data_IF_815949092028
#
_entry.id   IF_815949092028
#
_cell.length_a   1.000
_cell.length_b   1.000
_cell.length_c   1.000
_cell.angle_alpha   90.00
_cell.angle_beta   90.00
_cell.angle_gamma   90.00
#
_symmetry.space_group_name_H-M   'P 1'
#
loop_
_entity.id
_entity.type
_entity.pdbx_description
1 polymer ?
#
# COMPACT_ATOMS: atom_id res chain seq x y z
N UNK A 1 19.99 -27.78 -84.43
CA UNK A 1 19.23 -28.23 -83.00
C UNK A 1 20.76 -28.58 -82.56
N UNK A 2 21.50 -27.67 -83.03
CA UNK A 2 23.14 -27.35 -81.87
C UNK A 2 23.56 -26.37 -81.11
N UNK A 3 22.74 -25.41 -81.42
CA UNK A 3 23.25 -23.73 -80.98
C UNK A 3 22.63 -23.58 -79.95
N UNK A 4 21.55 -23.63 -79.37
CA UNK A 4 20.97 -23.15 -78.15
C UNK A 4 21.32 -24.01 -76.67
N UNK A 5 21.98 -25.28 -76.86
CA UNK A 5 21.70 -25.78 -75.77
C UNK A 5 23.29 -25.43 -74.83
N UNK A 6 24.54 -24.56 -75.63
CA UNK A 6 25.16 -24.20 -75.47
C UNK A 6 25.36 -22.70 -74.36
N UNK A 7 24.19 -22.46 -74.40
CA UNK A 7 24.28 -20.74 -73.74
C UNK A 7 23.57 -20.71 -72.53
N UNK A 8 23.33 -21.68 -71.30
CA UNK A 8 22.43 -21.90 -70.27
C UNK A 8 23.75 -21.91 -68.81
N UNK A 9 24.71 -21.16 -68.93
CA UNK A 9 25.41 -20.66 -67.46
C UNK A 9 24.75 -20.59 -66.00
N UNK A 10 24.39 -21.42 -65.51
CA UNK A 10 23.79 -21.45 -64.10
C UNK A 10 24.49 -20.29 -63.35
N UNK A 11 23.90 -19.51 -63.49
CA UNK A 11 24.30 -18.37 -62.31
C UNK A 11 24.04 -19.28 -60.88
N UNK A 12 24.77 -19.19 -60.20
CA UNK A 12 24.88 -19.82 -59.27
C UNK A 12 25.59 -18.20 -57.80
N UNK A 13 24.78 -18.08 -57.08
CA UNK A 13 24.91 -16.92 -55.97
C UNK A 13 26.14 -17.85 -55.14
N UNK A 14 27.62 -16.75 -55.26
CA UNK A 14 28.60 -17.30 -54.55
C UNK A 14 28.25 -17.10 -52.77
N UNK A 15 28.88 -18.16 -52.28
CA UNK A 15 28.46 -18.25 -51.00
C UNK A 15 29.30 -16.95 -50.03
N UNK A 16 28.72 -16.58 -49.14
CA UNK A 16 29.00 -15.20 -49.28
C UNK A 16 29.80 -15.85 -47.78
N UNK A 17 31.42 -14.61 -47.93
CA UNK A 17 32.44 -15.00 -46.55
C UNK A 17 31.80 -14.73 -45.69
N UNK A 18 32.45 -15.58 -44.32
CA UNK A 18 32.56 -15.60 -43.03
C UNK A 18 32.57 -14.42 -42.64
N UNK A 19 31.24 -13.91 -41.51
CA UNK A 19 31.39 -12.75 -40.99
C UNK A 19 32.44 -12.58 -39.55
N UNK A 20 33.17 -11.67 -39.96
CA UNK A 20 34.17 -10.97 -38.91
C UNK A 20 33.74 -11.10 -37.79
N UNK A 21 34.42 -11.78 -36.54
CA UNK A 21 33.48 -11.83 -35.33
C UNK A 21 34.16 -9.90 -34.56
N UNK A 22 33.77 -8.49 -34.38
CA UNK A 22 34.18 -7.68 -33.73
C UNK A 22 33.77 -8.04 -31.95
N UNK A 23 34.72 -8.25 -31.16
CA UNK A 23 34.61 -7.62 -29.82
C UNK A 23 33.63 -6.68 -29.22
N UNK A 24 32.60 -6.80 -28.45
CA UNK A 24 31.91 -5.58 -28.23
C UNK A 24 32.00 -5.19 -26.50
N UNK A 25 32.78 -4.22 -26.38
CA UNK A 25 33.77 -3.63 -25.47
C UNK A 25 32.81 -3.71 -24.42
N UNK A 26 32.81 -4.03 -22.86
CA UNK A 26 31.68 -4.39 -21.87
C UNK A 26 31.82 -2.99 -21.36
N UNK A 27 30.17 -1.88 -21.28
CA UNK A 27 30.68 -0.74 -20.83
C UNK A 27 30.30 -0.76 -19.73
N UNK A 28 29.82 -1.74 -19.15
CA UNK A 28 29.28 -2.12 -17.66
C UNK A 28 30.35 -1.19 -16.84
N UNK A 29 31.69 -0.91 -16.64
CA UNK A 29 32.21 -0.20 -15.63
C UNK A 29 32.29 1.12 -15.92
N UNK A 30 31.45 1.55 -16.70
CA UNK A 30 30.97 3.35 -16.79
C UNK A 30 29.55 3.46 -15.80
N UNK A 31 28.82 2.14 -15.77
CA UNK A 31 27.52 2.32 -15.23
C UNK A 31 28.05 1.97 -13.47
N UNK A 32 27.34 2.89 -12.95
CA UNK A 32 27.34 3.35 -11.46
C UNK A 32 27.07 1.77 -10.53
N UNK A 33 27.85 0.99 -9.78
CA UNK A 33 27.98 -0.16 -9.36
C UNK A 33 26.40 -0.25 -9.00
N UNK A 34 26.14 -1.48 -8.60
CA UNK A 34 24.46 -1.82 -8.30
C UNK A 34 24.48 -1.49 -6.75
N UNK A 35 25.75 -1.88 -6.56
CA UNK A 35 25.88 -2.59 -5.12
C UNK A 35 26.83 -1.11 -4.38
N UNK A 36 27.01 0.02 -4.94
CA UNK A 36 28.03 0.79 -4.11
C UNK A 36 27.39 1.72 -2.88
N UNK A 37 28.32 1.85 -2.18
CA UNK A 37 28.03 2.78 -1.15
C UNK A 37 27.36 4.05 -1.49
N UNK A 38 27.82 4.32 -2.35
CA UNK A 38 26.82 5.77 -3.07
C UNK A 38 25.43 5.49 -3.23
N UNK A 39 24.92 4.29 -3.83
CA UNK A 39 23.99 4.31 -4.24
C UNK A 39 23.25 3.57 -2.93
N UNK A 40 23.92 2.94 -2.21
CA UNK A 40 23.36 2.49 -0.95
C UNK A 40 22.76 4.34 0.15
N UNK A 41 23.73 5.35 -0.12
CA UNK A 41 23.28 6.53 0.37
C UNK A 41 22.73 7.07 -0.49
N UNK A 42 22.70 7.13 -1.18
CA UNK A 42 21.16 7.48 -2.28
C UNK A 42 19.83 6.79 -1.70
N UNK A 43 20.03 5.85 -1.61
CA UNK A 43 18.49 5.11 -1.47
C UNK A 43 18.15 5.12 0.35
N UNK A 44 19.33 5.63 1.46
CA UNK A 44 19.06 5.66 2.27
C UNK A 44 18.59 7.25 2.72
N UNK A 45 19.24 8.08 1.86
CA UNK A 45 18.83 9.58 2.18
C UNK A 45 17.22 9.85 0.69
N UNK A 46 16.99 8.89 0.02
CA UNK A 46 16.01 8.95 0.02
C UNK A 46 14.48 8.04 0.88
N UNK A 47 15.37 7.09 1.66
CA UNK A 47 14.36 6.19 2.37
C UNK A 47 14.56 7.08 3.80
N UNK A 48 15.10 7.78 4.21
CA UNK A 48 15.54 9.07 5.12
C UNK A 48 13.91 9.70 4.56
N UNK A 49 12.88 9.11 4.81
CA UNK A 49 11.37 9.67 4.52
C UNK A 49 11.36 11.13 4.39
N UNK A 50 11.53 11.53 3.28
CA UNK A 50 10.72 12.49 2.29
C UNK A 50 9.72 13.54 3.00
N UNK A 51 9.66 14.66 3.57
CA UNK A 51 9.19 14.84 4.73
C UNK A 51 7.88 13.96 4.64
N UNK A 52 6.92 13.40 5.12
CA UNK A 52 6.11 12.63 4.36
C UNK A 52 4.69 13.81 4.43
N UNK A 53 4.51 14.33 3.27
CA UNK A 53 3.41 15.36 2.90
C UNK A 53 2.12 14.81 4.21
N UNK A 54 2.21 15.51 4.96
CA UNK A 54 0.84 15.70 6.22
C UNK A 54 2.06 14.61 7.26
N UNK A 55 3.04 14.51 7.95
CA UNK A 55 3.81 14.18 9.06
C UNK A 55 3.01 14.59 10.02
N UNK A 56 2.42 16.05 10.64
CA UNK A 56 1.78 16.56 10.74
C UNK A 56 0.42 15.88 11.48
N UNK A 57 -0.54 14.98 10.58
CA UNK A 57 -1.10 14.35 10.87
C UNK A 57 -1.11 13.07 11.98
N UNK A 58 0.02 12.64 11.80
CA UNK A 58 0.22 10.92 12.33
C UNK A 58 1.38 11.29 13.79
N UNK A 59 2.06 12.45 13.93
CA UNK A 59 2.43 12.60 14.61
C UNK A 59 1.88 12.79 16.45
N UNK A 60 0.95 13.23 16.76
CA UNK A 60 0.06 13.12 17.65
C UNK A 60 -0.43 12.21 18.13
N UNK A 61 -0.42 11.12 16.88
CA UNK A 61 -1.30 9.56 17.28
C UNK A 61 -0.06 8.66 17.52
N UNK A 62 0.87 9.16 17.32
CA UNK A 62 2.36 7.90 18.01
C UNK A 62 2.48 8.58 19.29
N UNK A 63 2.93 9.89 19.70
CA UNK A 63 2.75 10.45 20.80
C UNK A 63 2.45 10.33 22.05
N UNK A 64 1.11 9.83 21.82
CA UNK A 64 0.18 9.20 22.76
C UNK A 64 -0.34 7.72 23.41
N UNK A 65 -0.51 8.03 23.91
CA UNK A 65 -0.64 6.30 25.02
C UNK A 65 -2.21 5.51 23.92
N UNK A 66 -1.28 4.36 23.55
CA UNK A 66 -2.35 3.75 23.01
C UNK A 66 -3.61 3.14 23.99
N UNK A 67 -4.77 2.99 23.09
CA UNK A 67 -5.79 2.64 23.77
C UNK A 67 -5.82 0.78 23.27
N UNK A 68 -6.35 -0.18 24.16
CA UNK A 68 -6.82 -1.50 23.96
C UNK A 68 -7.53 -2.15 22.57
N UNK A 69 -8.33 -1.08 21.59
CA UNK A 69 -9.02 -1.22 20.80
C UNK A 69 -7.87 -1.15 19.68
N UNK A 70 -6.92 -0.62 19.64
CA UNK A 70 -5.65 -0.06 18.50
C UNK A 70 -5.04 -1.06 18.05
N UNK A 71 -4.74 -2.22 19.01
CA UNK A 71 -4.05 -3.60 18.44
C UNK A 71 -5.44 -4.17 17.64
N UNK A 72 -6.27 -4.18 16.73
CA UNK A 72 -6.95 -5.07 16.36
C UNK A 72 -7.36 -4.43 15.13
N UNK A 73 -7.45 -5.31 13.96
CA UNK A 73 -7.89 -4.83 12.67
C UNK A 73 -9.23 -3.84 12.75
N UNK A 74 -10.18 -3.10 12.28
CA UNK A 74 -11.17 -2.83 11.86
C UNK A 74 -12.21 -3.75 11.61
N UNK A 75 -12.10 -4.46 10.39
CA UNK A 75 -12.18 -5.81 9.77
C UNK A 75 -12.65 -6.86 10.60
N UNK A 76 -12.16 -6.68 12.19
CA UNK A 76 -12.32 -7.81 12.93
C UNK A 76 -13.32 -7.09 13.91
N UNK A 77 -13.55 -5.74 13.64
CA UNK A 77 -14.78 -5.67 15.12
C UNK A 77 -16.30 -5.16 14.06
N UNK A 78 -17.19 -5.27 15.45
CA UNK A 78 -18.17 -5.14 14.91
C UNK A 78 -19.10 -4.28 15.87
N UNK A 79 -20.16 -3.54 15.68
CA UNK A 79 -20.90 -2.76 16.61
C UNK A 79 -22.32 -3.80 16.22
N UNK A 80 -22.43 -3.99 18.14
CA UNK A 80 -23.46 -5.14 18.26
C UNK A 80 -24.62 -3.86 19.33
N UNK A 81 -24.38 -2.12 18.96
CA UNK A 81 -25.34 -1.87 19.63
C UNK A 81 -24.85 -0.66 20.27
N UNK A 82 -26.28 0.32 20.83
CA UNK A 82 -25.16 2.01 21.81
C UNK A 82 -26.44 1.40 23.10
N UNK A 83 -25.61 2.30 23.55
CA UNK A 83 -25.75 2.77 25.29
C UNK A 83 -26.05 4.10 25.60
N UNK A 84 -27.05 4.67 25.76
CA UNK A 84 -27.27 5.66 26.08
C UNK A 84 -27.08 5.87 27.67
N UNK A 85 -25.78 6.60 28.06
CA UNK A 85 -25.64 6.79 29.80
C UNK A 85 -25.03 8.06 29.92
N UNK A 86 -25.89 8.20 31.07
CA UNK A 86 -25.88 9.78 31.41
C UNK A 86 -26.50 11.16 30.72
N UNK A 87 -27.08 11.04 29.41
CA UNK A 87 -27.42 11.45 28.35
C UNK A 87 -25.95 11.27 27.22
N UNK A 88 -25.35 10.68 27.32
CA UNK A 88 -23.61 10.43 25.70
C UNK A 88 -24.36 9.38 25.73
N UNK A 89 -24.33 9.11 24.16
CA UNK A 89 -24.35 7.59 23.37
C UNK A 89 -22.88 7.20 23.38
N UNK A 90 -23.14 5.92 23.99
CA UNK A 90 -21.72 5.38 23.95
C UNK A 90 -21.89 3.72 22.76
N UNK A 91 -20.86 3.70 21.96
CA UNK A 91 -21.23 2.57 21.48
C UNK A 91 -20.92 1.17 22.11
N UNK A 92 -21.48 -0.02 21.32
CA UNK A 92 -20.91 -1.35 22.36
C UNK A 92 -20.01 -1.93 20.84
N UNK A 93 -18.97 -1.99 20.81
CA UNK A 93 -18.16 -2.76 19.76
C UNK A 93 -17.62 -3.98 20.52
N UNK A 94 -18.05 -5.15 19.71
CA UNK A 94 -17.11 -6.62 20.02
C UNK A 94 -16.36 -6.82 18.94
N UNK A 95 -14.80 -7.31 19.56
CA UNK A 95 -14.03 -7.35 18.86
C UNK A 95 -13.55 -8.99 19.39
N UNK A 96 -13.54 -9.89 18.76
CA UNK A 96 -13.40 -11.40 18.54
C UNK A 96 -14.62 -11.85 19.58
N UNK A 97 -13.87 -12.23 20.81
CA UNK A 97 -15.24 -12.47 22.09
C UNK A 97 -15.51 -11.44 23.08
N UNK A 98 -14.31 -10.49 22.81
CA UNK A 98 -14.58 -8.97 24.28
C UNK A 98 -15.62 -7.99 23.35
N UNK A 99 -16.66 -7.46 24.65
CA UNK A 99 -17.12 -6.73 24.37
C UNK A 99 -16.66 -5.28 24.80
N UNK A 100 -16.29 -4.27 24.26
CA UNK A 100 -15.91 -2.73 24.64
C UNK A 100 -16.55 -1.54 24.39
N UNK A 101 -17.28 -0.64 25.46
CA UNK A 101 -17.13 0.59 25.59
C UNK A 101 -16.40 1.72 24.66
N UNK A 102 -17.26 2.08 23.64
CA UNK A 102 -16.71 3.65 23.00
C UNK A 102 -17.39 4.61 23.08
N UNK A 103 -16.67 5.88 23.37
CA UNK A 103 -17.12 6.79 23.10
C UNK A 103 -16.70 8.10 22.17
N UNK A 104 -17.73 8.93 21.70
CA UNK A 104 -16.96 9.93 20.63
C UNK A 104 -15.55 10.44 21.22
N UNK A 105 -14.31 10.59 20.28
CA UNK A 105 -13.04 10.51 20.70
C UNK A 105 -12.41 10.03 21.00
N UNK A 106 -12.99 8.47 21.23
CA UNK A 106 -12.22 7.18 21.77
C UNK A 106 -11.16 6.47 19.98
N UNK A 107 -10.43 5.78 20.50
CA UNK A 107 -9.43 4.93 19.24
C UNK A 107 -9.68 4.06 19.07
N UNK A 108 -9.69 3.46 18.09
CA UNK A 108 -9.84 2.08 17.69
C UNK A 108 -9.44 1.83 16.22
N UNK A 109 -8.88 0.25 15.97
CA UNK A 109 -8.41 0.41 14.44
C UNK A 109 -7.42 0.11 14.95
N UNK A 110 -6.58 -0.31 13.88
CA UNK A 110 -4.64 -0.34 13.58
C UNK A 110 -4.49 0.91 13.02
N UNK A 111 -5.37 1.76 12.08
CA UNK A 111 -5.68 2.96 11.62
C UNK A 111 -5.39 4.16 12.06
N UNK A 112 -5.25 4.14 13.53
CA UNK A 112 -5.81 5.57 14.09
C UNK A 112 -6.81 6.12 14.31
N UNK A 113 -7.80 4.93 14.42
CA UNK A 113 -9.49 5.46 14.03
C UNK A 113 -9.93 6.35 15.20
N UNK A 114 -10.32 7.53 15.18
CA UNK A 114 -10.67 8.42 15.97
C UNK A 114 -12.32 8.28 15.60
N UNK A 115 -13.30 8.03 17.00
CA UNK A 115 -14.24 7.90 16.41
C UNK A 115 -14.87 9.53 16.64
N UNK A 116 -15.68 10.14 15.53
CA UNK A 116 -16.27 11.43 15.65
C UNK A 116 -17.68 11.83 16.00
N UNK A 117 -18.56 10.84 15.65
CA UNK A 117 -20.25 10.37 15.45
C UNK A 117 -20.17 8.73 15.81
N UNK A 118 -21.25 8.77 16.98
CA UNK A 118 -22.28 7.38 17.17
C UNK A 118 -23.41 8.07 17.18
N UNK A 119 -24.10 6.97 16.32
CA UNK A 119 -25.86 7.00 16.58
C UNK A 119 -26.00 5.00 17.00
N UNK A 120 -27.13 5.40 16.73
CA UNK A 120 -28.03 3.99 17.55
C UNK A 120 -27.96 2.57 16.21
N UNK A 121 -27.24 3.17 14.78
CA UNK A 121 -27.07 2.16 13.80
C UNK A 121 -25.90 2.21 13.19
N UNK A 122 -24.87 3.17 13.78
CA UNK A 122 -22.83 3.41 12.99
C UNK A 122 -22.60 4.20 14.16
N UNK A 123 -21.14 4.08 14.32
CA UNK A 123 -20.30 4.12 14.85
C UNK A 123 -19.17 4.92 13.22
N UNK A 124 -18.84 6.30 13.38
CA UNK A 124 -18.94 6.96 12.34
C UNK A 124 -17.34 7.40 12.86
N UNK A 125 -15.92 7.01 11.97
CA UNK A 125 -14.71 7.78 12.77
C UNK A 125 -13.79 8.18 11.50
N UNK A 126 -12.90 8.98 11.51
CA UNK A 126 -11.71 8.98 10.78
C UNK A 126 -10.43 8.35 11.27
N UNK A 127 -10.17 7.30 10.28
CA UNK A 127 -8.70 6.69 10.21
C UNK A 127 -7.43 7.78 9.54
N UNK A 128 -6.80 7.08 10.01
CA UNK A 128 -5.54 7.66 9.18
C UNK A 128 -4.27 6.42 8.02
N UNK A 129 -4.40 6.16 7.31
CA UNK A 129 -3.74 5.75 6.03
C UNK A 129 -2.86 5.96 5.46
N UNK A 130 -1.76 5.43 5.03
CA UNK A 130 -0.60 5.64 4.44
C UNK A 130 -1.34 5.12 2.59
N UNK A 131 -1.38 6.28 2.00
CA UNK A 131 -1.65 6.03 0.30
C UNK A 131 -0.49 5.47 -0.29
N UNK A 132 -0.29 4.70 -1.24
CA UNK A 132 0.32 4.40 -2.32
C UNK A 132 1.99 5.24 -2.87
N UNK A 133 1.34 6.35 -3.05
CA UNK A 133 2.59 7.44 -2.83
C UNK A 133 3.12 7.59 -1.29
N UNK A 134 2.90 7.12 -0.20
CA UNK A 134 3.74 7.38 0.95
C UNK A 134 2.88 8.29 1.55
N UNK A 135 2.01 9.12 1.50
CA UNK A 135 1.50 10.40 1.99
C UNK A 135 0.56 9.63 3.11
N UNK A 136 0.09 10.40 4.39
CA UNK A 136 -1.08 9.86 4.86
C UNK A 136 -1.67 10.78 4.95
N UNK A 137 -3.40 10.27 4.89
CA UNK A 137 -4.67 10.49 4.42
C UNK A 137 -5.03 10.19 5.14
N UNK A 138 -6.34 10.78 5.85
CA UNK A 138 -7.68 11.02 6.35
C UNK A 138 -8.84 10.23 5.61
N UNK A 139 -9.16 8.95 5.96
CA UNK A 139 -10.12 8.04 5.39
C UNK A 139 -11.35 8.28 6.46
N UNK A 140 -12.75 8.58 6.10
CA UNK A 140 -13.81 8.11 6.61
C UNK A 140 -14.79 6.98 6.77
N UNK A 141 -14.26 6.10 7.88
CA UNK A 141 -15.17 4.73 8.28
C UNK A 141 -16.19 5.06 9.30
N UNK A 142 -16.80 3.72 8.56
CA UNK A 142 -18.10 3.48 9.81
C UNK A 142 -17.95 2.18 10.02
N UNK A 143 -18.46 2.07 10.81
CA UNK A 143 -18.99 0.60 11.75
C UNK A 143 -20.52 0.64 12.05
N UNK A 144 -21.15 -0.66 11.11
CA UNK A 144 -22.62 -0.46 11.06
C UNK A 144 -22.95 -1.14 12.13
N UNK A 145 -23.99 -1.30 12.87
CA UNK A 145 -24.74 -2.38 13.06
C UNK A 145 -24.91 -3.24 13.53
N UNK A 146 -24.70 -5.07 13.36
CA UNK A 146 -24.49 -5.60 12.88
C UNK A 146 -26.24 -6.41 13.82
N UNK A 147 -26.80 -6.32 12.82
CA UNK A 147 -28.35 -7.24 13.17
C UNK A 147 -28.20 -8.33 12.85
N UNK A 148 -28.38 -9.26 13.74
CA UNK A 148 -28.21 -10.82 14.06
C UNK A 148 -29.44 -11.30 13.12
N UNK A 149 -29.75 -11.30 11.35
CA UNK A 149 -30.45 -11.93 10.89
C UNK A 149 -30.65 -13.35 11.21
N UNK A 150 -30.79 -13.73 12.58
CA UNK A 150 -30.56 -15.06 12.81
C UNK A 150 -32.27 -15.48 13.20
N UNK A 151 -32.28 -15.99 12.06
CA UNK A 151 -33.93 -16.45 11.66
C UNK A 151 -34.28 -18.31 11.85
#
# INVERSE_FOLDING_TARGET
>A
MLSERNSIKPSVQPIPEPTRFVPQAYGGERLTPPFSTEKLASVLRGSQVAPVANAALIEPELNRRKQPLEAYPLDTMSMVGSLNREGQLVALVKVDKLLYQVRPGNYLGQNFGRVTRITETEVVMREIVQDSAGEWTERAAALQLQEDASK
#
